data_IF_344361911808
#
_entry.id   IF_344361911808
#
_cell.length_a   1.000
_cell.length_b   1.000
_cell.length_c   1.000
_cell.angle_alpha   90.00
_cell.angle_beta   90.00
_cell.angle_gamma   90.00
#
_symmetry.space_group_name_H-M   'P 1'
#
loop_
_entity.id
_entity.type
_entity.pdbx_description
1 polymer ?
#
# COMPACT_ATOMS: atom_id res chain seq x y z
N UNK A 1 0.10 -29.58 -10.91
CA UNK A 1 0.74 -27.87 -10.76
C UNK A 1 2.04 -27.79 -9.82
N UNK A 2 2.55 -27.33 -9.65
CA UNK A 2 3.78 -26.50 -8.73
C UNK A 2 3.19 -25.69 -7.83
N UNK A 3 3.40 -25.64 -6.54
CA UNK A 3 2.89 -24.50 -5.53
C UNK A 3 3.01 -23.11 -6.37
N UNK A 4 3.82 -22.98 -6.61
CA UNK A 4 4.46 -21.60 -7.20
C UNK A 4 4.19 -21.24 -8.60
N UNK A 5 3.43 -22.27 -9.53
CA UNK A 5 2.47 -21.94 -10.91
C UNK A 5 1.01 -21.68 -10.27
N UNK A 6 0.33 -22.30 -8.99
CA UNK A 6 -0.46 -22.24 -8.78
C UNK A 6 -0.74 -20.89 -8.04
N UNK A 7 0.51 -19.64 -7.13
CA UNK A 7 0.37 -19.33 -7.03
C UNK A 7 0.65 -17.55 -7.79
N UNK A 8 0.99 -17.84 -9.02
CA UNK A 8 1.15 -17.32 -10.24
C UNK A 8 -0.31 -17.13 -10.71
N UNK A 9 -0.98 -17.77 -11.04
CA UNK A 9 -2.45 -18.27 -11.52
C UNK A 9 -3.48 -17.31 -10.40
N UNK A 10 -3.10 -17.70 -9.21
CA UNK A 10 -4.09 -16.97 -8.57
C UNK A 10 -3.59 -15.48 -8.43
N UNK A 11 -2.60 -15.13 -8.74
CA UNK A 11 -2.29 -13.53 -8.37
C UNK A 11 -2.65 -13.13 -9.71
N UNK A 12 -2.77 -13.71 -11.15
CA UNK A 12 -2.91 -13.18 -12.35
C UNK A 12 -4.09 -12.71 -12.02
N UNK A 13 -5.12 -14.41 -11.44
CA UNK A 13 -6.89 -13.66 -11.07
C UNK A 13 -7.20 -12.48 -10.68
N UNK A 14 -6.08 -12.17 -9.15
CA UNK A 14 -6.16 -11.03 -8.64
C UNK A 14 -6.14 -9.41 -9.57
N UNK A 15 -5.51 -9.62 -10.22
CA UNK A 15 -4.79 -8.71 -11.29
C UNK A 15 -5.61 -8.32 -12.03
N UNK A 16 -6.39 -9.27 -12.50
CA UNK A 16 -7.59 -9.02 -13.54
C UNK A 16 -8.97 -8.92 -12.98
N UNK A 17 -8.97 -9.25 -11.64
CA UNK A 17 -9.90 -8.66 -10.75
C UNK A 17 -10.01 -7.18 -10.54
N UNK A 18 -9.15 -7.00 -10.00
CA UNK A 18 -8.89 -5.57 -9.40
C UNK A 18 -9.16 -4.21 -10.64
N UNK A 19 -9.19 -4.87 -12.19
CA UNK A 19 -9.72 -4.02 -13.36
C UNK A 19 -10.75 -3.95 -13.98
N UNK A 20 -11.87 -4.97 -13.12
CA UNK A 20 -13.23 -5.11 -13.27
C UNK A 20 -13.85 -3.85 -13.26
N UNK A 21 -13.52 -2.94 -12.35
CA UNK A 21 -14.38 -1.64 -11.99
C UNK A 21 -14.04 -0.43 -12.96
N UNK A 22 -15.07 0.45 -13.72
CA UNK A 22 -14.58 1.48 -14.27
C UNK A 22 -14.30 2.90 -13.37
N UNK A 23 -14.70 2.20 -11.88
CA UNK A 23 -13.69 3.72 -10.94
C UNK A 23 -12.16 3.78 -11.15
N UNK A 24 -11.51 4.81 -11.20
CA UNK A 24 -10.29 4.74 -11.36
C UNK A 24 -9.82 5.06 -9.69
N UNK A 25 -10.65 6.07 -9.12
CA UNK A 25 -10.53 6.31 -7.85
C UNK A 25 -11.94 6.37 -6.79
N UNK A 26 -11.49 5.51 -5.51
CA UNK A 26 -12.18 5.74 -4.74
C UNK A 26 -11.73 5.93 -3.23
N UNK A 27 -12.33 6.84 -2.64
CA UNK A 27 -11.74 6.73 -1.08
C UNK A 27 -9.96 7.28 -1.00
N UNK A 28 -8.87 6.51 -0.64
CA UNK A 28 -8.21 6.35 -0.81
C UNK A 28 -7.05 5.69 -1.41
N UNK A 29 -7.84 4.91 -2.50
CA UNK A 29 -7.32 4.58 -3.07
C UNK A 29 -7.43 4.19 -4.88
N UNK A 30 -6.59 3.64 -5.56
CA UNK A 30 -6.74 3.95 -7.14
C UNK A 30 -6.63 2.40 -7.77
N UNK A 31 -6.84 1.97 -9.22
CA UNK A 31 -6.70 0.84 -9.21
C UNK A 31 -5.58 0.35 -9.80
N UNK A 32 -4.62 0.99 -9.84
CA UNK A 32 -2.96 0.14 -9.96
C UNK A 32 -2.53 0.48 -8.60
N UNK A 33 -3.50 0.86 -7.48
CA UNK A 33 -2.71 0.86 -5.89
C UNK A 33 -2.88 -0.58 -5.90
N UNK A 34 -4.00 -1.37 -5.95
CA UNK A 34 -4.52 -2.24 -5.42
C UNK A 34 -3.25 -3.68 -5.75
N UNK A 35 -2.91 -4.37 -6.96
CA UNK A 35 -2.46 -5.35 -7.11
C UNK A 35 -1.13 -4.75 -6.92
N UNK A 36 -0.35 -3.64 -6.86
CA UNK A 36 1.43 -2.87 -6.23
C UNK A 36 0.87 -2.79 -5.19
N UNK A 37 -0.17 -2.49 -4.09
CA UNK A 37 -0.12 -2.54 -2.73
C UNK A 37 0.10 -4.31 -2.57
N UNK A 38 -1.10 -4.73 -2.92
CA UNK A 38 -1.03 -7.04 -2.92
C UNK A 38 0.61 -7.48 -2.80
N UNK A 39 0.86 -7.01 -3.41
CA UNK A 39 3.03 -7.26 -4.48
C UNK A 39 3.44 -6.80 -3.37
N UNK A 40 3.86 -5.58 -2.98
CA UNK A 40 4.94 -4.88 -2.08
C UNK A 40 4.20 -5.71 0.02
N UNK A 41 3.26 -5.58 -0.41
CA UNK A 41 2.55 -6.33 1.28
C UNK A 41 3.37 -7.82 1.41
N UNK A 42 2.84 -8.64 0.32
CA UNK A 42 3.41 -9.97 -0.03
C UNK A 42 5.01 -9.65 0.35
N UNK A 43 5.49 -9.09 -0.54
CA UNK A 43 7.17 -9.46 -0.20
C UNK A 43 7.80 -8.93 1.48
N UNK A 44 6.92 -7.84 1.86
CA UNK A 44 7.23 -7.38 3.14
C UNK A 44 6.66 -8.84 4.17
N UNK A 45 5.84 -8.88 3.88
CA UNK A 45 4.84 -10.91 4.97
C UNK A 45 5.86 -11.60 5.05
N UNK A 46 6.65 -11.92 3.66
CA UNK A 46 7.99 -12.77 3.37
C UNK A 46 8.76 -12.64 4.26
N UNK A 47 9.63 -11.87 4.42
CA UNK A 47 10.58 -11.37 4.65
C UNK A 47 10.18 -11.45 6.45
N UNK A 48 9.30 -10.31 6.82
CA UNK A 48 9.15 -10.91 8.17
C UNK A 48 8.36 -12.11 8.53
N UNK A 49 8.10 -12.88 7.96
CA UNK A 49 7.82 -14.19 8.15
C UNK A 49 8.91 -15.37 8.33
N UNK A 50 9.95 -14.93 7.55
CA UNK A 50 11.33 -15.51 7.72
C UNK A 50 11.70 -15.11 9.05
N UNK A 51 11.84 -14.25 9.32
CA UNK A 51 12.48 -14.00 10.86
C UNK A 51 10.92 -14.01 11.78
N UNK A 52 10.13 -14.11 12.10
CA UNK A 52 9.26 -14.82 12.77
C UNK A 52 8.92 -16.31 12.98
N UNK A 53 9.33 -17.31 12.17
CA UNK A 53 8.90 -18.72 11.61
C UNK A 53 7.68 -18.69 11.41
N UNK A 54 7.04 -18.00 10.51
CA UNK A 54 5.74 -18.35 10.00
C UNK A 54 5.78 -19.35 8.65
N UNK A 55 4.98 -19.85 7.87
CA UNK A 55 4.93 -20.60 6.90
C UNK A 55 4.60 -19.77 5.48
N UNK A 56 6.44 -19.96 4.46
CA UNK A 56 6.18 -18.97 3.46
C UNK A 56 4.98 -19.17 2.63
N UNK A 57 4.49 -20.47 2.34
CA UNK A 57 3.48 -20.64 1.39
C UNK A 57 2.15 -20.14 2.13
N UNK A 58 1.46 -20.76 3.55
CA UNK A 58 0.19 -19.90 4.05
C UNK A 58 0.78 -18.11 3.61
N UNK A 59 2.01 -17.65 4.20
CA UNK A 59 2.26 -16.10 3.83
C UNK A 59 1.52 -15.96 2.26
N UNK A 60 2.64 -15.97 1.02
CA UNK A 60 2.43 -16.21 0.29
C UNK A 60 1.25 -15.86 -0.38
N UNK A 61 0.32 -17.27 -0.12
CA UNK A 61 -0.99 -17.08 -0.40
C UNK A 61 -2.06 -16.07 -0.17
N UNK A 62 -2.07 -16.25 1.32
CA UNK A 62 -2.61 -14.97 2.27
C UNK A 62 -2.29 -13.38 1.60
N UNK A 63 -1.20 -13.08 1.51
CA UNK A 63 -0.77 -11.65 1.08
C UNK A 63 -1.16 -11.81 0.09
N UNK A 64 -0.84 -12.61 -1.07
CA UNK A 64 -1.76 -12.46 -2.98
C UNK A 64 -3.22 -12.00 -2.47
N UNK A 65 -4.18 -13.19 -1.41
CA UNK A 65 -5.59 -12.82 -1.57
C UNK A 65 -6.13 -12.14 -0.45
N UNK A 66 -5.27 -11.59 0.18
CA UNK A 66 -6.40 -10.79 1.24
C UNK A 66 -7.30 -9.54 1.10
N UNK A 67 -6.82 -9.13 -0.15
CA UNK A 67 -7.00 -7.91 -0.36
C UNK A 67 -8.38 -7.71 -1.61
N UNK A 68 -8.43 -9.57 -2.11
CA UNK A 68 -9.24 -9.62 -3.33
C UNK A 68 -10.68 -9.36 -4.05
N UNK A 69 -11.33 -9.08 -2.80
CA UNK A 69 -12.56 -8.20 -2.86
C UNK A 69 -12.30 -6.91 -1.96
N UNK A 70 -10.98 -5.91 -1.98
CA UNK A 70 -11.53 -4.75 -1.40
C UNK A 70 -11.69 -3.55 -2.54
N UNK A 71 -11.67 -4.16 -3.62
CA UNK A 71 -12.89 -2.82 -4.67
C UNK A 71 -14.28 -3.05 -4.49
N UNK A 72 -14.55 -3.92 -3.68
CA UNK A 72 -15.92 -3.73 -3.66
C UNK A 72 -16.59 -2.58 -2.64
N UNK A 73 -15.58 -2.44 -1.48
CA UNK A 73 -15.46 -1.04 -0.58
C UNK A 73 -15.51 0.04 -1.57
N UNK A 74 -16.75 0.89 -1.50
CA UNK A 74 -16.64 2.31 -1.42
C UNK A 74 -16.71 3.09 -1.19
N UNK A 75 -17.23 4.12 -0.68
CA UNK A 75 -16.73 4.97 0.53
C UNK A 75 -16.91 4.61 1.84
N UNK A 76 -16.23 5.47 2.77
CA UNK A 76 -16.81 4.62 4.19
C UNK A 76 -17.87 5.67 4.60
N UNK A 77 -19.04 5.28 4.91
CA UNK A 77 -20.46 5.53 5.48
C UNK A 77 -20.13 6.51 6.38
N UNK A 78 -20.56 7.50 6.54
CA UNK A 78 -20.81 9.10 7.68
C UNK A 78 -21.98 9.16 8.01
N UNK A 79 -21.69 8.87 9.27
CA UNK A 79 -23.19 9.38 10.00
C UNK A 79 -23.62 10.67 10.61
N UNK A 80 -24.68 11.07 10.82
CA UNK A 80 -25.04 12.32 11.14
C UNK A 80 -24.06 13.41 11.80
N UNK A 81 -23.16 12.95 12.74
CA UNK A 81 -22.46 13.25 13.26
C UNK A 81 -21.12 13.17 12.69
N UNK A 82 -20.48 13.04 12.33
CA UNK A 82 -19.76 13.26 10.98
C UNK A 82 -18.67 12.70 10.92
N UNK A 83 -18.87 11.34 11.80
CA UNK A 83 -17.77 10.46 12.06
C UNK A 83 -18.22 8.64 11.39
N UNK A 84 -17.38 8.27 11.10
CA UNK A 84 -17.27 7.00 10.74
C UNK A 84 -18.35 5.88 10.83
N UNK A 85 -19.46 5.59 10.24
CA UNK A 85 -19.91 4.25 11.13
C UNK A 85 -19.76 3.09 10.76
N UNK A 86 -19.64 2.51 11.99
CA UNK A 86 -19.42 1.43 12.17
C UNK A 86 -20.55 0.10 12.21
N UNK A 87 -20.16 -0.87 12.06
CA UNK A 87 -20.87 -2.56 12.14
C UNK A 87 -21.27 -2.77 13.67
N UNK A 88 -21.75 -4.00 14.37
CA UNK A 88 -21.78 -4.18 15.61
C UNK A 88 -20.54 -4.80 15.89
N UNK A 89 -19.63 -5.18 14.94
CA UNK A 89 -18.37 -5.95 15.08
C UNK A 89 -17.45 -4.62 15.48
N UNK A 90 -17.65 -3.65 14.92
CA UNK A 90 -16.83 -2.51 15.00
C UNK A 90 -16.17 -2.48 13.81
N UNK A 91 -16.55 -2.85 12.95
CA UNK A 91 -15.46 -2.68 11.10
C UNK A 91 -16.47 -1.65 10.74
N UNK A 92 -15.66 -1.00 9.54
CA UNK A 92 -16.30 0.41 8.92
C UNK A 92 -17.30 -0.22 8.08
N UNK A 93 -18.36 0.08 7.98
CA UNK A 93 -19.39 -0.19 7.00
C UNK A 93 -18.82 0.88 5.73
N UNK A 94 -19.10 0.61 4.75
CA UNK A 94 -18.70 1.36 3.22
C UNK A 94 -19.84 0.75 2.25
N UNK A 95 -20.01 1.91 1.59
CA UNK A 95 -21.03 1.45 -0.13
C UNK A 95 -20.24 0.40 -0.34
N UNK A 96 -21.13 -0.55 -1.19
CA UNK A 96 -20.96 -1.65 -2.28
C UNK A 96 -21.19 -1.24 -3.12
N UNK A 97 -19.62 -1.17 -4.46
CA UNK A 97 -19.22 -0.93 -5.93
C UNK A 97 -19.69 -2.42 -6.21
N UNK A 98 -20.37 -2.47 -7.49
CA UNK A 98 -20.25 -3.67 -8.30
C UNK A 98 -19.49 -3.62 -9.49
N UNK A 99 -18.75 -4.83 -9.78
CA UNK A 99 -17.89 -4.37 -10.64
C UNK A 99 -18.47 -4.34 -12.21
N UNK A 100 -17.99 -3.53 -13.26
CA UNK A 100 -18.48 -2.94 -14.52
C UNK A 100 -18.74 -4.47 -15.54
N UNK A 101 -17.32 -5.31 -15.30
CA UNK A 101 -17.11 -6.56 -16.10
C UNK A 101 -16.95 -7.91 -14.71
N UNK A 102 -17.44 -8.96 -15.30
CA UNK A 102 -17.00 -10.22 -14.22
C UNK A 102 -16.07 -11.20 -14.78
N UNK A 103 -15.87 -11.96 -13.77
CA UNK A 103 -14.84 -13.00 -14.11
C UNK A 103 -15.15 -14.24 -12.81
N UNK A 104 -14.32 -15.11 -12.78
CA UNK A 104 -14.28 -15.56 -11.74
C UNK A 104 -14.30 -15.29 -10.15
N UNK A 105 -13.97 -14.42 -9.90
CA UNK A 105 -13.93 -13.86 -8.67
C UNK A 105 -15.09 -13.16 -8.33
N UNK A 106 -15.61 -12.49 -9.43
CA UNK A 106 -17.07 -11.92 -8.90
C UNK A 106 -18.47 -12.40 -9.31
N UNK A 107 -17.99 -13.29 -10.01
CA UNK A 107 -19.17 -14.69 -10.01
C UNK A 107 -19.20 -15.64 -8.78
N UNK A 108 -18.10 -15.96 -8.33
CA UNK A 108 -17.84 -16.53 -6.85
C UNK A 108 -18.49 -15.83 -5.70
N UNK A 109 -18.41 -14.52 -5.74
CA UNK A 109 -18.66 -13.54 -4.75
C UNK A 109 -19.71 -13.68 -4.65
N UNK A 110 -20.96 -13.54 -5.61
CA UNK A 110 -22.19 -13.15 -5.80
C UNK A 110 -22.76 -15.20 -5.01
N UNK A 111 -22.46 -15.51 -5.87
CA UNK A 111 -22.83 -17.29 -5.88
C UNK A 111 -22.97 -17.47 -4.46
N UNK A 112 -21.72 -16.67 -3.16
CA UNK A 112 -21.43 -17.39 -2.67
C UNK A 112 -23.03 -15.75 -1.27
N UNK A 113 -22.67 -14.87 -1.96
CA UNK A 113 -23.68 -13.98 -1.35
C UNK A 113 -22.93 -13.05 -0.37
N UNK A 114 -22.25 -12.77 -0.67
CA UNK A 114 -20.87 -12.22 0.23
C UNK A 114 -21.14 -10.31 0.11
N UNK A 115 -22.19 -10.06 -1.07
CA UNK A 115 -22.56 -8.67 -1.05
C UNK A 115 -22.94 -7.84 0.59
N UNK A 116 -22.02 -7.04 0.74
CA UNK A 116 -22.17 -5.62 1.77
C UNK A 116 -20.82 -6.52 2.79
N UNK A 117 -20.29 -7.86 3.10
CA UNK A 117 -19.63 -8.03 3.53
C UNK A 117 -18.18 -7.38 3.20
N UNK A 118 -17.59 -7.05 4.76
CA UNK A 118 -16.34 -6.31 4.83
C UNK A 118 -15.20 -7.28 4.13
N UNK A 119 -14.03 -6.75 3.12
CA UNK A 119 -13.30 -7.46 2.41
C UNK A 119 -12.38 -8.60 3.49
N UNK A 120 -11.81 -8.33 4.53
CA UNK A 120 -11.14 -9.20 5.33
C UNK A 120 -12.30 -11.01 5.48
N UNK A 121 -13.49 -10.38 5.63
CA UNK A 121 -14.44 -11.50 5.61
C UNK A 121 -14.70 -12.36 4.25
N UNK A 122 -15.18 -11.28 3.10
CA UNK A 122 -15.65 -11.88 2.09
C UNK A 122 -14.20 -12.47 1.20
N UNK A 123 -12.90 -11.83 1.67
CA UNK A 123 -11.85 -12.05 0.71
C UNK A 123 -11.22 -13.68 1.27
N UNK A 124 -11.43 -13.43 2.64
CA UNK A 124 -10.97 -15.13 3.36
C UNK A 124 -11.90 -16.25 2.97
N UNK A 125 -13.45 -15.85 2.69
CA UNK A 125 -14.21 -17.42 2.23
C UNK A 125 -14.01 -17.43 1.01
N UNK A 126 -13.83 -16.34 -0.14
CA UNK A 126 -13.42 -16.67 -1.61
C UNK A 126 -12.15 -17.39 -1.50
N UNK A 127 -10.89 -16.92 -1.21
CA UNK A 127 -9.43 -17.42 -0.47
C UNK A 127 -9.60 -19.06 -0.11
N UNK A 128 -10.69 -19.23 0.57
CA UNK A 128 -10.70 -20.66 1.00
C UNK A 128 -11.21 -21.55 -0.18
N UNK A 129 -12.50 -20.84 -1.12
CA UNK A 129 -12.94 -21.98 -2.05
C UNK A 129 -11.83 -21.84 -3.27
N UNK A 130 -11.17 -20.47 -4.15
CA UNK A 130 -10.45 -20.86 -4.53
C UNK A 130 -9.36 -21.71 -4.71
N UNK A 131 -8.50 -21.92 -3.01
CA UNK A 131 -7.91 -23.01 -2.94
C UNK A 131 -8.18 -24.21 -2.90
N UNK A 132 -9.38 -24.25 -2.67
CA UNK A 132 -9.79 -25.40 -2.91
C UNK A 132 -10.01 -26.21 -4.14
N UNK A 133 -10.83 -25.13 -5.03
CA UNK A 133 -10.57 -25.65 -6.22
C UNK A 133 -9.61 -25.70 -6.88
N UNK A 134 -8.56 -25.53 -6.33
CA UNK A 134 -7.08 -25.48 -7.42
C UNK A 134 -6.21 -26.90 -6.66
N UNK A 135 -7.14 -27.88 -5.67
CA UNK A 135 -6.93 -28.68 -5.40
C UNK A 135 -5.80 -28.77 -3.98
N UNK A 136 -5.74 -27.74 -3.05
CA UNK A 136 -4.85 -27.67 -2.08
C UNK A 136 -5.90 -28.49 -0.62
N UNK A 137 -4.76 -28.78 -0.11
CA UNK A 137 -5.24 -29.52 1.38
C UNK A 137 -6.60 -28.47 2.02
N UNK A 138 -7.59 -29.05 2.57
CA UNK A 138 -8.29 -28.57 3.35
C UNK A 138 -8.11 -27.78 4.45
N UNK A 139 -6.65 -28.10 5.44
CA UNK A 139 -6.39 -27.63 6.34
C UNK A 139 -5.56 -26.24 5.47
N UNK A 140 -4.62 -26.13 4.41
CA UNK A 140 -3.89 -25.23 3.78
C UNK A 140 -4.65 -24.40 3.40
N UNK A 141 -6.11 -24.30 2.88
CA UNK A 141 -7.39 -23.62 2.48
C UNK A 141 -7.69 -22.44 3.54
N UNK A 142 -8.04 -23.59 4.49
CA UNK A 142 -8.22 -23.09 6.11
C UNK A 142 -7.25 -21.91 6.76
N UNK A 143 -6.50 -22.66 6.52
CA UNK A 143 -5.17 -21.56 7.22
C UNK A 143 -4.97 -20.54 6.58
N UNK A 144 -4.38 -20.65 5.00
CA UNK A 144 -4.70 -19.07 4.53
C UNK A 144 -6.13 -18.11 4.86
N UNK A 145 -7.96 -18.80 4.67
CA UNK A 145 -8.65 -17.89 5.00
C UNK A 145 -8.10 -17.28 6.53
N UNK A 146 -7.98 -18.08 7.50
CA UNK A 146 -7.90 -17.69 8.75
C UNK A 146 -6.87 -16.29 8.96
N UNK A 147 -5.86 -16.44 8.17
CA UNK A 147 -4.76 -15.24 8.17
C UNK A 147 -5.01 -14.18 7.55
N UNK A 148 -5.74 -14.55 6.38
CA UNK A 148 -6.54 -13.27 5.34
C UNK A 148 -7.77 -12.74 6.34
N UNK A 149 -8.44 -13.51 6.78
CA UNK A 149 -9.86 -13.08 8.14
C UNK A 149 -9.01 -12.56 9.10
N UNK A 150 -7.86 -12.20 9.30
CA UNK A 150 -7.19 -11.93 10.75
C UNK A 150 -6.52 -10.32 10.11
N UNK A 151 -6.06 -10.23 9.22
CA UNK A 151 -5.91 -8.62 8.66
C UNK A 151 -6.20 -7.81 9.29
N UNK A 152 -7.43 -7.88 9.50
CA UNK A 152 -8.18 -6.40 10.03
C UNK A 152 -9.08 -6.64 11.28
N UNK A 153 -8.09 -6.11 12.51
CA UNK A 153 -8.96 -6.41 13.67
C UNK A 153 -10.19 -5.47 13.95
N UNK A 154 -11.20 -5.84 14.35
CA UNK A 154 -12.29 -5.52 15.19
C UNK A 154 -11.99 -4.01 15.95
N UNK A 155 -12.34 -2.81 15.93
CA UNK A 155 -11.72 -1.67 16.72
C UNK A 155 -11.87 -2.27 18.45
N UNK A 156 -13.57 -2.51 18.58
CA UNK A 156 -13.64 -3.37 20.01
C UNK A 156 -13.26 -4.89 20.39
N UNK A 157 -12.18 -5.04 19.59
CA UNK A 157 -11.90 -6.77 19.93
C UNK A 157 -11.11 -6.76 21.40
N UNK A 158 -11.42 -7.00 22.23
CA UNK A 158 -10.56 -7.63 23.51
C UNK A 158 -9.19 -8.05 23.04
N UNK A 159 -8.30 -7.83 24.49
CA UNK A 159 -7.42 -8.35 24.68
C UNK A 159 -7.30 -9.87 24.15
N UNK A 160 -8.56 -10.41 24.69
CA UNK A 160 -8.22 -11.80 24.63
C UNK A 160 -8.75 -12.55 23.17
N UNK A 161 -9.42 -12.22 22.29
CA UNK A 161 -10.00 -11.81 21.05
C UNK A 161 -8.54 -11.63 20.17
N UNK A 162 -8.40 -10.51 20.50
CA UNK A 162 -6.94 -10.23 19.53
C UNK A 162 -5.96 -11.47 19.84
N UNK A 163 -5.44 -11.88 20.78
CA UNK A 163 -4.33 -12.88 21.28
C UNK A 163 -5.31 -14.59 20.63
N UNK A 164 -6.70 -14.93 19.95
CA UNK A 164 -6.51 -15.33 19.47
C UNK A 164 -6.66 -15.59 18.10
N UNK A 165 -7.27 -14.14 17.42
CA UNK A 165 -7.22 -13.52 16.28
C UNK A 165 -5.42 -14.07 15.43
N UNK A 166 -4.56 -13.26 16.74
CA UNK A 166 -2.82 -13.60 16.08
C UNK A 166 -2.11 -14.53 16.94
N UNK A 167 -2.63 -15.80 16.96
CA UNK A 167 -2.01 -16.93 17.88
C UNK A 167 -1.37 -17.12 16.45
N UNK A 168 -1.87 -17.12 14.92
CA UNK A 168 -0.77 -17.80 14.10
C UNK A 168 0.38 -16.79 13.60
N UNK A 169 1.60 -17.22 13.36
CA UNK A 169 2.41 -15.84 13.13
C UNK A 169 2.60 -15.84 11.72
N UNK A 170 1.27 -16.42 10.74
CA UNK A 170 1.44 -16.08 9.63
C UNK A 170 0.29 -14.59 9.48
N UNK A 171 -0.78 -14.57 10.65
CA UNK A 171 -1.75 -13.27 10.91
C UNK A 171 -0.80 -12.10 11.46
N UNK A 172 -0.48 -12.55 12.20
CA UNK A 172 0.63 -11.46 12.70
C UNK A 172 1.50 -10.72 11.38
N UNK A 173 2.08 -11.63 10.57
CA UNK A 173 3.16 -10.77 10.07
C UNK A 173 2.45 -9.82 8.67
N UNK A 174 1.30 -10.56 8.06
CA UNK A 174 0.45 -10.14 7.12
C UNK A 174 -0.11 -8.92 8.08
N UNK A 175 -0.33 -8.80 8.93
CA UNK A 175 -1.44 -7.61 9.64
C UNK A 175 -0.54 -6.50 10.11
N UNK A 176 1.24 -7.28 10.22
CA UNK A 176 2.16 -5.69 10.18
C UNK A 176 2.89 -5.56 8.50
N UNK A 177 2.71 -6.07 8.04
CA UNK A 177 2.83 -5.70 6.60
C UNK A 177 1.96 -5.08 5.61
N UNK A 178 0.76 -5.29 5.85
CA UNK A 178 -0.05 -4.59 5.29
C UNK A 178 -0.25 -2.93 5.74
N UNK A 179 0.03 -2.65 7.61
CA UNK A 179 -0.43 -1.88 8.00
C UNK A 179 0.98 -0.58 7.75
N UNK A 180 2.29 -1.30 7.29
CA UNK A 180 3.45 -0.86 7.48
C UNK A 180 3.32 -0.13 5.74
N UNK A 181 3.20 -1.49 4.87
CA UNK A 181 3.23 -0.57 3.31
C UNK A 181 1.90 0.87 3.18
N UNK A 182 1.00 0.57 4.28
CA UNK A 182 0.19 1.89 4.04
C UNK A 182 0.18 2.99 4.52
N UNK A 183 1.02 2.73 5.63
CA UNK A 183 1.34 3.94 6.75
C UNK A 183 2.99 4.68 6.95
N UNK A 184 3.48 3.50 6.75
CA UNK A 184 5.23 4.07 6.46
C UNK A 184 6.61 3.68 5.60
N UNK A 185 7.53 4.53 5.61
CA UNK A 185 8.67 4.52 4.49
C UNK A 185 8.06 5.41 3.06
N UNK A 186 9.09 5.13 2.59
CA UNK A 186 8.64 6.03 1.55
C UNK A 186 7.65 5.91 0.07
N UNK A 187 7.14 4.02 0.49
CA UNK A 187 5.58 3.70 -0.42
C UNK A 187 4.72 4.74 0.01
N UNK A 188 4.70 4.42 1.59
CA UNK A 188 3.54 5.17 2.25
C UNK A 188 3.46 6.80 1.57
N UNK A 189 4.81 7.55 1.80
CA UNK A 189 4.63 8.87 1.31
C UNK A 189 4.50 8.70 -0.06
N UNK A 190 4.41 8.03 -0.83
CA UNK A 190 4.11 8.17 -2.36
C UNK A 190 2.75 7.80 -2.24
N UNK A 191 2.35 7.10 -1.17
CA UNK A 191 0.83 6.68 -1.35
C UNK A 191 0.08 8.17 -0.68
N UNK A 192 0.54 8.75 0.24
CA UNK A 192 0.45 10.02 0.65
C UNK A 192 0.16 11.32 -0.23
N UNK A 193 1.38 11.14 -0.84
CA UNK A 193 0.96 11.92 -2.26
C UNK A 193 0.34 11.95 -3.27
N UNK A 194 -0.15 11.05 -3.40
CA UNK A 194 -1.02 10.61 -4.36
C UNK A 194 -3.01 10.44 -3.49
N UNK A 195 -2.83 10.61 -2.50
CA UNK A 195 -4.17 10.53 -1.86
C UNK A 195 -4.96 12.13 -1.92
N UNK A 196 -3.36 12.83 -1.73
CA UNK A 196 -3.63 14.79 -1.40
C UNK A 196 -3.91 15.29 -2.90
N UNK A 197 -2.62 14.75 -3.54
CA UNK A 197 -3.01 15.33 -5.18
C UNK A 197 -4.55 14.85 -5.71
N UNK A 198 -5.14 13.46 -5.58
CA UNK A 198 -6.50 13.40 -5.94
C UNK A 198 -7.32 13.97 -5.56
N UNK A 199 -7.46 14.23 -4.02
CA UNK A 199 -8.03 15.11 -3.44
C UNK A 199 -8.01 16.81 -3.90
N UNK A 200 -6.72 16.95 -4.46
CA UNK A 200 -6.77 18.88 -4.45
C UNK A 200 -7.34 18.74 -5.67
N UNK A 201 -7.13 17.90 -6.77
CA UNK A 201 -7.41 17.78 -8.05
C UNK A 201 -9.21 17.60 -8.13
N UNK A 202 -9.70 16.93 -7.33
CA UNK A 202 -11.05 16.51 -7.28
C UNK A 202 -11.84 18.06 -7.15
N UNK A 203 -11.16 19.10 -5.74
CA UNK A 203 -11.20 19.98 -4.76
C UNK A 203 -11.46 21.42 -5.78
N UNK A 204 -10.36 21.61 -6.15
CA UNK A 204 -9.89 23.06 -6.58
C UNK A 204 -9.80 22.21 -8.68
N UNK A 205 -9.40 21.41 -8.88
CA UNK A 205 -9.24 20.99 -10.40
C UNK A 205 -8.09 21.55 -11.08
N UNK A 206 -6.83 21.48 -9.54
CA UNK A 206 -5.32 21.55 -10.29
C UNK A 206 -4.34 20.71 -8.65
N UNK A 207 -3.48 20.88 -8.79
CA UNK A 207 -2.30 20.23 -8.21
C UNK A 207 -1.41 20.67 -7.70
N UNK A 208 -1.09 21.71 -6.36
CA UNK A 208 0.04 22.33 -6.39
C UNK A 208 1.02 21.87 -5.36
N UNK A 209 2.02 21.49 -5.79
CA UNK A 209 3.28 21.11 -4.95
C UNK A 209 3.35 21.87 -3.20
N UNK A 210 3.63 23.02 -3.38
CA UNK A 210 3.91 23.76 -2.42
C UNK A 210 2.69 23.51 -1.25
N UNK A 211 1.39 24.04 -1.76
CA UNK A 211 0.55 23.34 -0.71
C UNK A 211 0.23 21.91 -0.19
N UNK A 212 1.04 21.00 -0.50
CA UNK A 212 1.49 19.43 -0.08
C UNK A 212 2.55 19.59 0.65
N UNK A 213 3.54 20.20 0.32
CA UNK A 213 4.70 20.50 1.18
C UNK A 213 4.23 20.62 2.71
N UNK A 214 3.34 21.69 2.96
CA UNK A 214 3.00 22.35 4.03
C UNK A 214 1.96 21.20 4.71
N UNK A 215 1.85 20.26 4.19
CA UNK A 215 1.00 18.83 4.38
C UNK A 215 1.43 17.90 5.21
N UNK A 216 2.83 17.75 4.55
CA UNK A 216 3.93 16.42 4.59
C UNK A 216 4.37 16.05 6.23
N UNK A 217 4.51 17.68 6.71
CA UNK A 217 5.29 17.18 8.13
C UNK A 217 4.27 16.74 8.93
N UNK A 218 2.93 17.24 9.30
CA UNK A 218 2.11 16.55 9.75
C UNK A 218 1.74 15.05 10.17
N UNK A 219 1.26 15.05 8.43
CA UNK A 219 1.31 13.61 8.08
C UNK A 219 2.69 12.26 8.47
N UNK A 220 4.01 12.85 8.38
CA UNK A 220 5.00 12.16 9.41
C UNK A 220 5.21 11.92 10.55
N UNK A 221 4.70 13.08 10.85
CA UNK A 221 4.48 13.22 12.83
C UNK A 221 3.61 12.72 13.26
N UNK A 222 2.59 12.32 13.02
CA UNK A 222 1.20 11.50 12.65
C UNK A 222 1.29 10.16 13.17
N UNK A 223 2.40 9.59 12.16
CA UNK A 223 2.96 7.91 12.69
C UNK A 223 4.32 7.86 13.18
N UNK A 224 4.81 8.92 14.45
CA UNK A 224 5.76 8.64 15.68
C UNK A 224 5.52 7.18 16.27
N UNK A 225 4.33 7.47 16.87
CA UNK A 225 3.81 6.04 17.43
C UNK A 225 3.50 4.96 16.79
N UNK A 226 3.42 4.92 15.44
CA UNK A 226 2.57 3.72 14.80
C UNK A 226 3.50 2.63 15.03
N UNK A 227 4.82 2.71 15.39
CA UNK A 227 5.98 1.25 15.47
C UNK A 227 5.43 0.43 16.76
N UNK A 228 4.85 1.03 17.75
CA UNK A 228 4.30 0.79 18.73
C UNK A 228 3.34 -0.45 18.48
N UNK A 229 2.10 0.04 17.90
CA UNK A 229 1.30 -0.88 17.65
C UNK A 229 1.30 -2.25 16.85
N UNK A 230 2.57 -2.20 16.59
CA UNK A 230 2.52 -3.30 15.31
C UNK A 230 2.87 -5.27 16.25
N UNK A 231 2.97 -5.76 15.61
CA UNK A 231 2.40 -7.26 16.25
C UNK A 231 3.83 -8.04 16.50
N UNK A 232 4.39 -8.22 15.47
CA UNK A 232 5.90 -9.00 15.92
C UNK A 232 7.31 -8.29 15.81
N UNK A 233 8.43 -8.95 16.56
CA UNK A 233 9.51 -7.67 17.00
C UNK A 233 10.42 -7.49 15.67
N UNK A 234 9.92 -8.23 14.75
CA UNK A 234 10.71 -7.82 13.41
C UNK A 234 9.62 -6.31 12.60
N UNK A 235 8.72 -6.86 12.72
CA UNK A 235 7.69 -5.42 11.90
C UNK A 235 7.81 -4.67 12.55
N UNK A 236 8.23 -4.37 14.08
CA UNK A 236 8.61 -3.16 15.03
C UNK A 236 9.78 -2.74 14.05
N UNK A 237 10.84 -3.54 14.19
CA UNK A 237 12.04 -2.77 13.80
C UNK A 237 12.10 -2.47 12.39
N UNK A 238 11.72 -2.72 11.31
CA UNK A 238 11.16 -2.52 9.68
C UNK A 238 10.35 -0.97 10.08
N UNK A 239 9.48 -0.76 10.91
CA UNK A 239 8.56 0.12 10.71
C UNK A 239 9.47 1.24 11.31
N UNK A 240 10.08 0.93 12.68
CA UNK A 240 11.35 2.13 12.94
C UNK A 240 12.05 2.81 11.82
N UNK A 241 12.80 1.65 11.28
CA UNK A 241 13.53 1.78 9.69
C UNK A 241 12.61 3.06 9.03
N UNK A 242 11.70 2.46 8.50
CA UNK A 242 10.76 3.40 7.75
C UNK A 242 10.33 4.39 7.85
N UNK A 243 9.96 4.48 9.24
CA UNK A 243 9.80 5.84 9.95
C UNK A 243 10.54 7.16 9.92
N UNK A 244 11.93 6.72 9.96
CA UNK A 244 13.19 6.87 10.29
C UNK A 244 13.72 7.46 8.42
N UNK A 245 13.10 6.66 7.74
CA UNK A 245 13.30 7.19 6.08
C UNK A 245 12.15 8.17 6.15
N UNK A 246 11.41 8.05 6.63
CA UNK A 246 10.12 9.45 6.34
C UNK A 246 10.49 10.85 7.21
N UNK A 247 11.39 10.61 8.26
CA UNK A 247 12.18 11.99 8.80
C UNK A 247 13.21 12.19 8.41
N UNK A 248 14.30 11.45 7.88
CA UNK A 248 14.88 11.84 6.31
C UNK A 248 14.50 12.61 5.34
N UNK A 249 13.49 12.26 4.77
CA UNK A 249 12.78 13.07 3.57
C UNK A 249 12.35 14.34 4.28
N UNK A 250 11.58 14.39 5.45
CA UNK A 250 11.09 15.80 5.90
C UNK A 250 12.81 16.61 6.19
N UNK A 251 13.41 16.12 6.73
CA UNK A 251 14.55 16.97 7.05
C UNK A 251 15.53 17.23 5.24
N UNK A 252 15.31 16.41 4.06
CA UNK A 252 16.14 16.80 3.13
C UNK A 252 14.63 18.01 2.39
N UNK A 253 13.52 17.76 2.59
CA UNK A 253 12.11 18.75 2.28
C UNK A 253 12.69 20.10 2.94
N UNK A 254 12.79 20.39 4.41
CA UNK A 254 13.24 21.25 4.72
C UNK A 254 14.57 22.14 4.53
N UNK A 255 15.33 21.36 4.41
CA UNK A 255 16.96 21.91 3.77
C UNK A 255 16.72 22.58 2.41
N UNK A 256 16.11 21.58 0.82
CA UNK A 256 15.88 22.12 -0.10
C UNK A 256 15.32 22.94 0.05
N UNK A 257 14.26 23.76 0.91
CA UNK A 257 12.90 24.19 0.41
C UNK A 257 13.96 26.02 0.72
N UNK A 258 14.87 25.96 1.57
CA UNK A 258 15.85 26.91 1.13
C UNK A 258 16.93 27.72 0.20
N UNK A 259 16.88 26.67 -0.95
CA UNK A 259 17.22 26.30 -2.05
C UNK A 259 17.16 27.00 -2.81
N UNK A 260 15.84 27.32 -2.96
CA UNK A 260 15.00 28.05 -4.08
C UNK A 260 14.68 26.90 -5.69
N UNK A 261 14.86 27.66 -6.74
CA UNK A 261 14.57 27.10 -7.88
C UNK A 261 15.37 25.29 -8.09
N UNK A 262 16.99 25.49 -7.60
CA UNK A 262 17.64 24.76 -8.22
C UNK A 262 17.18 23.37 -7.29
N UNK A 263 16.38 23.00 -6.20
CA UNK A 263 16.17 22.20 -5.61
C UNK A 263 14.51 21.42 -6.28
N UNK A 264 14.03 22.37 -6.82
CA UNK A 264 12.96 21.66 -7.88
C UNK A 264 13.22 21.31 -9.10
N UNK A 265 14.61 22.02 -9.29
CA UNK A 265 15.24 21.51 -10.55
C UNK A 265 15.91 20.05 -9.98
N UNK A 266 16.57 19.80 -9.57
CA UNK A 266 17.53 18.61 -9.22
C UNK A 266 17.24 17.70 -8.07
N UNK A 267 16.23 18.16 -7.31
CA UNK A 267 16.35 17.99 -5.38
C UNK A 267 15.05 16.89 -5.45
N UNK A 268 14.81 16.51 -4.30
CA UNK A 268 14.07 15.70 -3.65
C UNK A 268 12.38 16.32 -3.97
N UNK A 269 12.39 17.79 -4.10
CA UNK A 269 11.24 19.05 -4.03
C UNK A 269 10.93 18.51 -6.03
N UNK A 270 11.84 18.32 -6.45
CA UNK A 270 11.52 18.69 -7.80
C UNK A 270 10.74 16.46 -8.08
N UNK A 271 10.96 16.05 -7.44
CA UNK A 271 10.87 14.38 -7.57
C UNK A 271 9.34 14.35 -7.00
N UNK A 272 9.00 15.07 -5.62
CA UNK A 272 7.72 14.98 -5.51
C UNK A 272 7.01 15.66 -6.31
N UNK A 273 7.20 16.68 -7.36
CA UNK A 273 6.67 17.64 -8.18
C UNK A 273 6.39 16.48 -9.11
N UNK A 274 7.34 16.12 -9.53
CA UNK A 274 7.46 14.67 -10.57
C UNK A 274 5.91 13.69 -10.70
N UNK A 275 6.02 13.12 -9.37
CA UNK A 275 5.58 12.22 -8.84
C UNK A 275 3.45 13.12 -8.71
N UNK A 276 3.30 13.65 -8.16
CA UNK A 276 2.46 14.86 -8.15
C UNK A 276 1.62 15.11 -9.31
N UNK A 277 2.66 14.84 -10.51
CA UNK A 277 1.96 14.98 -12.00
C UNK A 277 1.00 13.72 -12.21
N UNK A 278 0.97 12.67 -12.02
CA UNK A 278 0.61 11.57 -12.01
C UNK A 278 -0.55 11.13 -11.63
N UNK A 279 -1.76 12.13 -11.26
CA UNK A 279 -2.42 12.42 -9.97
C UNK A 279 -3.80 11.73 -11.02
N UNK A 280 -4.11 11.32 -11.59
CA UNK A 280 -5.48 10.83 -11.74
C UNK A 280 -5.77 9.12 -11.94
N UNK A 281 -4.85 9.00 -12.52
CA UNK A 281 -4.76 7.55 -12.16
C UNK A 281 -3.21 6.90 -12.12
N UNK A 282 -3.04 7.15 -10.97
CA UNK A 282 -1.05 7.10 -10.41
C UNK A 282 -1.02 5.87 -10.60
N UNK A 283 0.44 5.53 -11.05
CA UNK A 283 1.06 4.09 -10.78
C UNK A 283 2.42 4.21 -10.33
N UNK A 284 2.77 3.87 -9.26
CA UNK A 284 4.12 3.70 -8.75
C UNK A 284 4.95 2.88 -9.45
N UNK A 285 4.79 1.93 -10.20
CA UNK A 285 5.81 1.13 -11.31
C UNK A 285 5.66 2.41 -12.42
N UNK A 286 4.73 3.00 -13.14
CA UNK A 286 4.80 3.73 -14.05
C UNK A 286 5.98 5.18 -13.99
N UNK A 287 5.17 6.19 -12.44
CA UNK A 287 5.74 6.52 -12.41
C UNK A 287 7.86 6.65 -12.11
N UNK A 288 8.01 5.23 -11.04
CA UNK A 288 9.36 4.98 -10.84
C UNK A 288 9.90 5.05 -12.21
N UNK A 289 9.58 4.25 -13.47
CA UNK A 289 10.29 3.97 -14.96
C UNK A 289 10.22 5.29 -15.51
N UNK A 290 9.63 6.18 -15.28
CA UNK A 290 9.63 7.62 -16.00
C UNK A 290 10.56 8.59 -14.82
N UNK A 291 10.81 8.16 -13.87
CA UNK A 291 11.63 9.20 -12.86
C UNK A 291 13.22 8.07 -13.09
N UNK A 292 13.51 7.15 -13.65
CA UNK A 292 14.54 6.38 -14.13
C UNK A 292 15.06 6.60 -15.72
N UNK A 293 14.32 6.34 -16.29
CA UNK A 293 14.75 6.73 -17.51
C UNK A 293 14.46 7.46 -18.29
N UNK A 294 13.77 9.07 -17.60
CA UNK A 294 13.59 10.23 -18.63
C UNK A 294 14.09 11.39 -17.21
N UNK A 295 13.45 11.23 -16.35
CA UNK A 295 13.28 12.37 -15.10
C UNK A 295 15.42 12.46 -14.73
N UNK A 296 15.27 11.53 -14.25
CA UNK A 296 16.92 11.79 -13.72
C UNK A 296 18.21 11.55 -14.61
N UNK A 297 18.10 10.80 -15.77
CA UNK A 297 18.92 10.88 -16.58
C UNK A 297 18.57 12.49 -17.66
N UNK A 298 17.54 13.11 -17.44
CA UNK A 298 17.61 14.72 -17.95
C UNK A 298 18.32 15.10 -17.03
N UNK A 299 18.16 15.21 -15.75
CA UNK A 299 19.14 16.18 -14.86
C UNK A 299 20.30 15.97 -14.57
N UNK A 300 20.91 14.88 -15.28
CA UNK A 300 22.32 14.55 -14.97
C UNK A 300 22.83 15.14 -16.68
N UNK A 301 22.25 15.17 -17.53
CA UNK A 301 22.97 15.78 -18.52
C UNK A 301 23.19 16.97 -18.34
N UNK A 302 21.82 17.86 -17.91
CA UNK A 302 21.81 19.29 -17.82
C UNK A 302 23.02 19.77 -16.67
N UNK A 303 23.14 18.92 -15.43
CA UNK A 303 23.97 19.19 -14.76
C UNK A 303 25.75 19.28 -15.73
N UNK A 304 25.98 18.30 -16.42
CA UNK A 304 27.26 18.09 -16.80
C UNK A 304 27.45 19.01 -18.00
N UNK A 305 26.54 19.73 -19.02
CA UNK A 305 26.33 20.92 -19.99
C UNK A 305 26.19 22.07 -18.95
N UNK A 306 25.33 22.70 -18.34
CA UNK A 306 25.18 24.13 -17.46
C UNK A 306 26.28 25.06 -16.66
N UNK A 307 27.32 23.99 -16.34
CA UNK A 307 28.20 24.14 -15.50
C UNK A 307 27.98 24.33 -13.76
N UNK A 308 26.77 23.32 -13.11
CA UNK A 308 25.73 23.63 -12.51
C UNK A 308 26.65 23.71 -11.57
N UNK A 309 25.90 24.91 -10.38
CA UNK A 309 26.46 25.08 -8.65
C UNK A 309 26.68 23.58 -8.35
N UNK A 310 27.71 23.61 -7.30
CA UNK A 310 27.93 22.33 -6.25
C UNK A 310 26.84 21.81 -5.61
N UNK A 311 25.90 22.84 -5.39
CA UNK A 311 24.11 22.73 -4.52
C UNK A 311 23.66 21.68 -5.74
N UNK A 312 23.57 21.72 -7.38
CA UNK A 312 22.70 20.81 -8.17
C UNK A 312 23.34 19.39 -7.90
N UNK A 313 24.56 18.88 -8.25
CA UNK A 313 25.22 18.01 -7.28
C UNK A 313 24.79 17.34 -7.08
N UNK A 314 24.82 17.52 -5.36
CA UNK A 314 24.30 17.22 -4.11
C UNK A 314 22.64 16.87 -4.26
N UNK A 315 21.79 17.54 -4.30
CA UNK A 315 20.68 17.30 -4.37
C UNK A 315 20.39 15.89 -5.68
N UNK A 316 20.75 16.57 -6.77
CA UNK A 316 20.79 14.87 -7.53
C UNK A 316 21.39 14.19 -7.32
N UNK A 317 22.54 13.98 -6.44
CA UNK A 317 22.49 12.68 -5.54
C UNK A 317 21.42 12.06 -4.67
N UNK A 318 21.33 13.12 -4.31
CA UNK A 318 19.49 12.61 -2.99
C UNK A 318 18.38 12.71 -3.71
N UNK A 319 17.80 12.80 -4.79
CA UNK A 319 17.38 12.20 -5.82
C UNK A 319 17.48 10.78 -5.95
N UNK A 320 18.31 10.75 -6.30
CA UNK A 320 19.50 9.14 -6.85
C UNK A 320 18.73 8.32 -5.59
N UNK A 321 19.58 8.67 -4.32
CA UNK A 321 19.17 7.72 -2.78
C UNK A 321 17.53 7.93 -2.60
N UNK A 322 16.95 8.46 -2.90
CA UNK A 322 14.81 8.18 -2.64
C UNK A 322 14.79 7.23 -3.49
N UNK A 323 15.08 7.28 -4.98
CA UNK A 323 14.76 6.51 -5.69
C UNK A 323 15.45 5.16 -4.83
N UNK A 324 16.72 5.01 -4.98
CA UNK A 324 17.26 3.26 -4.69
C UNK A 324 16.34 2.90 -3.02
N UNK A 325 16.27 4.10 -2.11
CA UNK A 325 15.61 3.36 -1.13
C UNK A 325 14.04 2.95 -1.10
N UNK A 326 13.33 3.73 -2.13
CA UNK A 326 11.94 3.26 -2.42
C UNK A 326 11.91 2.13 -3.29
N UNK A 327 12.88 1.44 -3.99
CA UNK A 327 13.09 0.01 -4.46
C UNK A 327 13.52 -0.58 -3.78
N UNK A 328 13.90 -0.74 -2.27
CA UNK A 328 14.37 -1.28 -1.69
C UNK A 328 12.98 -1.61 -0.35
N UNK A 329 12.17 -0.31 -0.18
CA UNK A 329 11.01 -0.92 0.47
C UNK A 329 10.13 -1.62 -0.61
N UNK A 330 9.86 -1.71 -2.08
CA UNK A 330 9.03 -2.29 -2.62
C UNK A 330 9.27 -3.94 -2.81
N UNK A 331 11.09 -4.06 -2.71
CA UNK A 331 11.26 -5.09 -2.87
C UNK A 331 11.06 -6.32 -1.43
N UNK A 332 10.18 -5.40 -0.35
CA UNK A 332 10.50 -5.85 0.95
C UNK A 332 11.31 -5.57 2.01
N UNK A 333 12.62 -5.15 1.07
CA UNK A 333 14.04 -5.06 1.93
C UNK A 333 14.31 -4.24 3.11
N UNK A 334 14.74 -4.38 3.97
CA UNK A 334 15.30 -2.87 4.72
C UNK A 334 15.86 -2.08 4.15
#
# INVERSE_FOLDING_TARGET
>A
MAIKARLAKLQSLAEETFLLWDQVRIGWSWRHYYLNHTLRVRALALELGKREGADPDVVAFAATLHDITKRYDGNVLMGPDGKRQVDKDGYWMTETLQPARENRVTRLYDALGLAGQPHHYSGAVLAEHLLAEEGFPPGFAAAVAAVIRAHVAPQSASSEERQALYRAPEARVLSDADLIDANLGLVAFYRNIQIHAGRMLQQTGSVDAVAYLDLAERWISSKNSFPESLLTPSGREVAEQRQARNRQVMEWITEESALGQVAWEYGLLGVIAFLLADCEDPSLARALRLLEEQWLPNRQARLSNDGASPHASVLLARSYQFRNLLHEEIAGRL
#
